data_IF_151691024384
#
_entry.id   IF_151691024384
#
_cell.length_a   1.000
_cell.length_b   1.000
_cell.length_c   1.000
_cell.angle_alpha   90.00
_cell.angle_beta   90.00
_cell.angle_gamma   90.00
#
_symmetry.space_group_name_H-M   'P 1'
#
loop_
_entity.id
_entity.type
_entity.pdbx_description
1 polymer ?
#
# COMPACT_ATOMS: atom_id res chain seq x y z
N UNK A 1 -81.74 25.27 -41.12
CA UNK A 1 -81.30 24.18 -40.21
C UNK A 1 -80.10 24.51 -39.71
N UNK A 2 -79.97 24.69 -38.10
CA UNK A 2 -79.03 26.00 -37.36
C UNK A 2 -78.17 24.89 -37.26
N UNK A 3 -77.13 24.30 -36.96
CA UNK A 3 -75.90 23.85 -36.31
C UNK A 3 -75.45 24.29 -35.45
N UNK A 4 -75.58 23.04 -34.59
CA UNK A 4 -74.76 23.96 -32.92
C UNK A 4 -73.59 23.33 -32.83
N UNK A 5 -72.51 24.02 -32.14
CA UNK A 5 -71.08 23.65 -32.46
C UNK A 5 -70.50 23.25 -31.15
N UNK A 6 -70.62 22.37 -30.87
CA UNK A 6 -69.87 21.74 -29.01
C UNK A 6 -68.73 22.12 -29.05
N UNK A 7 -68.38 22.91 -28.50
CA UNK A 7 -66.97 22.79 -27.91
C UNK A 7 -66.76 22.34 -26.33
N UNK A 8 -65.79 21.23 -26.56
CA UNK A 8 -65.36 20.57 -25.41
C UNK A 8 -63.92 21.17 -24.79
N UNK A 9 -63.90 21.40 -24.04
CA UNK A 9 -63.00 22.29 -22.86
C UNK A 9 -62.17 20.87 -22.33
N UNK A 10 -61.06 20.73 -22.44
CA UNK A 10 -60.04 19.86 -21.87
C UNK A 10 -59.43 20.95 -21.06
N UNK A 11 -59.22 20.26 -19.44
CA UNK A 11 -58.72 20.93 -18.14
C UNK A 11 -57.24 20.30 -18.52
N UNK A 12 -56.51 20.27 -18.06
CA UNK A 12 -55.15 19.81 -17.89
C UNK A 12 -55.03 20.01 -16.74
N UNK A 13 -55.22 18.21 -15.70
CA UNK A 13 -54.91 17.92 -14.42
C UNK A 13 -53.34 18.14 -14.98
N UNK A 14 -52.59 19.52 -14.22
CA UNK A 14 -51.07 19.59 -13.88
C UNK A 14 -50.79 18.43 -12.63
N UNK A 15 -50.83 17.59 -12.41
CA UNK A 15 -50.15 17.11 -10.99
C UNK A 15 -48.45 17.62 -10.36
N UNK A 16 -48.78 19.06 -10.11
CA UNK A 16 -47.51 19.39 -9.37
C UNK A 16 -46.89 18.73 -8.20
N UNK A 17 -46.31 17.20 -8.27
CA UNK A 17 -45.46 16.48 -7.57
C UNK A 17 -44.10 17.67 -7.27
N UNK A 18 -43.94 18.54 -6.29
CA UNK A 18 -42.75 19.49 -5.93
C UNK A 18 -42.03 18.42 -5.17
N UNK A 19 -41.37 17.69 -5.72
CA UNK A 19 -40.26 16.65 -5.19
C UNK A 19 -39.46 17.86 -3.95
N UNK A 20 -39.63 17.99 -2.93
CA UNK A 20 -38.44 18.89 -2.03
C UNK A 20 -37.29 18.07 -2.06
N UNK A 21 -36.30 18.97 -2.73
CA UNK A 21 -34.64 18.57 -2.78
C UNK A 21 -34.22 18.87 -1.57
N UNK A 22 -33.48 18.30 -1.09
CA UNK A 22 -33.15 18.41 0.15
C UNK A 22 -32.16 19.30 0.11
N UNK A 23 -32.47 20.30 1.40
CA UNK A 23 -31.98 21.82 1.73
C UNK A 23 -30.00 21.21 2.34
N UNK A 24 -29.77 21.48 1.86
CA UNK A 24 -27.94 21.23 2.54
C UNK A 24 -28.32 21.88 3.88
N UNK A 25 -27.84 21.41 4.95
CA UNK A 25 -27.66 21.90 6.16
C UNK A 25 -26.67 22.89 6.38
N UNK A 26 -26.88 24.51 6.24
CA UNK A 26 -26.58 25.81 6.33
C UNK A 26 -25.58 25.90 7.54
N UNK A 27 -26.77 25.49 8.87
CA UNK A 27 -26.01 25.71 9.94
C UNK A 27 -26.58 24.58 10.63
N UNK A 28 -25.75 24.00 12.32
CA UNK A 28 -26.72 23.32 13.17
C UNK A 28 -27.48 24.13 14.22
N UNK A 29 -28.56 22.61 14.12
CA UNK A 29 -29.21 23.88 15.51
C UNK A 29 -29.64 22.62 16.45
N UNK A 30 -30.52 23.27 17.66
CA UNK A 30 -30.34 22.26 18.89
C UNK A 30 -30.81 21.06 18.66
N UNK A 31 -32.54 21.22 17.47
CA UNK A 31 -33.02 20.06 17.39
C UNK A 31 -32.13 19.01 16.53
N UNK A 32 -31.71 19.79 15.22
CA UNK A 32 -30.27 19.00 14.53
C UNK A 32 -29.84 18.20 14.92
N UNK A 33 -28.79 18.52 15.84
CA UNK A 33 -27.88 18.15 17.18
C UNK A 33 -28.60 17.47 17.44
N UNK A 34 -29.53 17.06 18.22
CA UNK A 34 -30.19 15.93 19.05
C UNK A 34 -30.49 14.86 18.22
N UNK A 35 -30.87 15.24 17.56
CA UNK A 35 -31.14 14.23 15.78
C UNK A 35 -30.18 12.66 15.27
N UNK A 36 -28.57 14.36 15.07
CA UNK A 36 -28.05 13.60 14.96
C UNK A 36 -26.99 12.70 16.17
N UNK A 37 -26.73 13.59 17.15
CA UNK A 37 -26.62 12.48 18.43
C UNK A 37 -27.23 10.93 18.91
N UNK A 38 -28.87 10.75 18.45
CA UNK A 38 -29.27 10.00 18.91
C UNK A 38 -29.81 8.99 17.37
N UNK A 39 -29.54 9.55 16.40
CA UNK A 39 -29.20 8.60 15.16
C UNK A 39 -27.71 7.73 15.34
N UNK A 40 -26.47 8.75 15.43
CA UNK A 40 -25.14 8.11 15.78
C UNK A 40 -25.51 7.48 16.82
N UNK A 41 -25.82 7.45 18.42
CA UNK A 41 -25.87 6.39 19.05
C UNK A 41 -26.92 5.05 18.93
N UNK A 42 -27.67 5.29 18.06
CA UNK A 42 -28.43 3.73 17.44
C UNK A 42 -27.42 3.56 16.28
N UNK A 43 -26.69 3.73 15.36
CA UNK A 43 -25.96 3.31 14.72
C UNK A 43 -25.22 2.46 15.11
N UNK A 44 -23.86 3.45 16.49
CA UNK A 44 -23.08 2.87 17.01
C UNK A 44 -23.58 1.52 17.53
N UNK A 45 -24.82 1.30 18.97
CA UNK A 45 -25.03 0.23 19.36
C UNK A 45 -25.55 -1.00 18.00
N UNK A 46 -25.86 -0.71 16.87
CA UNK A 46 -26.52 -1.58 15.72
C UNK A 46 -25.70 -1.83 15.06
N UNK A 47 -23.86 -1.03 14.90
CA UNK A 47 -23.45 -1.92 14.15
C UNK A 47 -22.07 -1.97 14.40
N UNK A 48 -21.76 -1.67 15.55
CA UNK A 48 -19.92 -1.26 16.26
C UNK A 48 -19.61 -2.41 16.64
N UNK A 49 -18.19 -3.22 16.25
CA UNK A 49 -17.80 -4.12 16.57
C UNK A 49 -18.24 -5.53 17.57
N UNK A 50 -18.23 -3.69 19.21
CA UNK A 50 -18.03 -4.22 20.23
C UNK A 50 -19.32 -3.61 21.04
N UNK A 51 -20.43 -4.47 21.13
CA UNK A 51 -21.85 -3.39 21.85
C UNK A 51 -21.22 -3.15 23.30
N UNK A 52 -20.63 -3.68 24.03
CA UNK A 52 -20.54 -2.79 25.56
C UNK A 52 -19.55 -1.42 25.20
N UNK A 53 -18.50 -0.79 23.98
CA UNK A 53 -18.09 -0.17 24.12
C UNK A 53 -18.71 1.32 23.37
N UNK A 54 -19.61 0.41 22.41
CA UNK A 54 -20.87 1.42 21.31
C UNK A 54 -21.78 2.42 22.69
N UNK A 55 -21.87 1.34 23.79
CA UNK A 55 -22.89 1.67 24.86
C UNK A 55 -22.37 3.22 25.65
N UNK A 56 -20.69 3.04 26.21
CA UNK A 56 -19.91 3.74 26.31
C UNK A 56 -19.70 4.87 25.85
N UNK A 57 -19.59 5.06 24.20
CA UNK A 57 -19.60 6.02 23.48
C UNK A 57 -20.73 6.85 23.52
N UNK A 58 -21.96 5.95 23.08
CA UNK A 58 -23.65 6.68 23.60
C UNK A 58 -24.02 7.83 24.50
N UNK A 59 -23.82 6.29 25.66
CA UNK A 59 -23.75 7.08 26.92
C UNK A 59 -22.96 8.82 27.20
N UNK A 60 -21.67 8.65 26.33
CA UNK A 60 -20.71 9.52 26.69
C UNK A 60 -21.21 11.46 25.46
N UNK A 61 -21.83 10.78 24.57
CA UNK A 61 -22.64 11.69 23.44
C UNK A 61 -23.87 11.85 24.23
N UNK A 62 -24.52 11.53 24.89
CA UNK A 62 -25.99 12.13 25.29
C UNK A 62 -25.27 13.11 26.41
N UNK A 63 -24.35 12.48 27.50
CA UNK A 63 -23.91 13.19 28.62
C UNK A 63 -23.28 14.84 28.64
N UNK A 64 -22.77 15.01 27.07
CA UNK A 64 -22.11 15.83 26.32
C UNK A 64 -23.22 16.83 26.07
N UNK A 65 -24.43 16.08 25.17
CA UNK A 65 -24.86 17.43 24.93
C UNK A 65 -26.65 17.17 25.56
N UNK A 66 -26.37 16.96 26.87
CA UNK A 66 -27.10 17.45 28.29
C UNK A 66 -26.83 18.38 28.94
N UNK A 67 -25.05 18.53 28.90
CA UNK A 67 -24.24 19.34 29.12
C UNK A 67 -24.34 20.97 28.34
N UNK A 68 -25.02 20.70 27.33
CA UNK A 68 -25.06 21.79 26.16
C UNK A 68 -23.85 22.05 25.58
N UNK A 69 -22.75 21.04 25.64
CA UNK A 69 -21.17 21.11 24.82
C UNK A 69 -21.42 21.86 23.23
N UNK A 70 -22.11 20.93 22.78
CA UNK A 70 -22.73 21.16 21.32
C UNK A 70 -23.67 22.58 20.70
N UNK A 71 -24.26 23.48 21.80
CA UNK A 71 -24.98 24.35 21.79
C UNK A 71 -24.25 25.64 21.06
N UNK A 72 -23.20 25.74 21.09
CA UNK A 72 -22.25 27.08 19.90
C UNK A 72 -21.70 26.74 19.24
N UNK A 73 -22.10 25.07 18.47
CA UNK A 73 -21.17 24.77 17.43
C UNK A 73 -22.43 25.25 16.19
N UNK A 74 -21.82 26.25 15.57
CA UNK A 74 -22.83 26.26 14.60
C UNK A 74 -22.76 25.37 12.44
N UNK A 75 -21.29 25.38 12.74
CA UNK A 75 -20.59 24.80 11.26
C UNK A 75 -20.64 23.69 11.68
N UNK A 76 -21.53 23.19 10.81
CA UNK A 76 -21.62 21.11 10.63
C UNK A 76 -20.31 20.36 10.49
N UNK A 77 -19.39 20.89 9.70
CA UNK A 77 -18.03 20.34 9.60
C UNK A 77 -17.51 20.46 11.15
N UNK A 78 -16.99 22.30 11.71
CA UNK A 78 -16.89 21.75 12.92
C UNK A 78 -17.58 20.90 14.04
N UNK A 79 -18.75 20.37 13.96
CA UNK A 79 -19.73 19.86 14.49
C UNK A 79 -19.04 18.34 14.50
N UNK A 80 -19.46 17.62 13.47
CA UNK A 80 -18.57 16.47 13.16
C UNK A 80 -16.83 16.10 13.83
N UNK A 81 -16.30 17.43 13.54
CA UNK A 81 -15.01 17.31 14.09
C UNK A 81 -15.19 16.85 15.70
N UNK A 82 -15.67 17.78 16.36
CA UNK A 82 -16.44 17.77 18.03
C UNK A 82 -16.23 15.96 18.03
N UNK A 83 -17.28 15.78 17.55
CA UNK A 83 -18.18 14.65 17.83
C UNK A 83 -17.08 13.04 17.42
N UNK A 84 -16.16 13.19 16.44
CA UNK A 84 -14.64 12.72 16.11
C UNK A 84 -14.31 12.51 17.26
N UNK A 85 -13.74 13.73 17.92
CA UNK A 85 -13.36 13.67 19.12
C UNK A 85 -13.82 13.15 20.27
N UNK A 86 -15.22 13.14 20.72
CA UNK A 86 -15.99 13.11 21.60
C UNK A 86 -15.51 11.41 21.66
N UNK A 87 -15.95 10.41 20.28
CA UNK A 87 -15.89 8.96 20.13
C UNK A 87 -14.49 8.92 20.50
N UNK A 88 -13.37 9.23 20.14
CA UNK A 88 -12.26 8.87 20.58
C UNK A 88 -11.95 8.43 22.08
N UNK A 89 -12.88 9.69 22.75
CA UNK A 89 -12.58 9.86 24.08
C UNK A 89 -13.32 8.24 25.13
N UNK A 90 -14.52 8.41 24.17
CA UNK A 90 -15.51 7.17 24.90
C UNK A 90 -14.64 5.86 24.78
N UNK A 91 -14.24 5.45 23.30
CA UNK A 91 -13.70 4.35 23.02
C UNK A 91 -12.42 5.04 21.73
N UNK A 92 -11.04 4.91 22.22
CA UNK A 92 -9.92 5.04 21.10
C UNK A 92 -10.40 4.17 20.22
N UNK A 93 -10.69 4.20 18.88
CA UNK A 93 -10.62 2.81 17.70
C UNK A 93 -10.22 3.45 16.50
N UNK A 94 -9.13 3.28 15.67
CA UNK A 94 -8.59 4.31 14.86
C UNK A 94 -9.35 4.25 13.73
N UNK A 95 -10.18 3.04 13.40
CA UNK A 95 -10.66 3.42 12.06
C UNK A 95 -12.48 4.04 12.36
N UNK A 96 -12.51 4.16 14.08
CA UNK A 96 -13.95 4.79 14.37
C UNK A 96 -13.67 6.74 13.26
N UNK A 97 -14.47 7.09 12.72
CA UNK A 97 -14.72 8.39 12.34
C UNK A 97 -15.85 9.10 11.96
N UNK A 98 -16.19 10.60 12.30
CA UNK A 98 -17.22 11.02 12.01
C UNK A 98 -17.15 12.09 11.05
N UNK A 99 -17.55 12.38 9.89
CA UNK A 99 -17.76 13.59 8.97
C UNK A 99 -18.81 13.82 8.31
N UNK A 100 -18.79 15.13 8.08
CA UNK A 100 -20.17 15.83 7.21
C UNK A 100 -19.58 16.13 5.84
N UNK A 101 -19.99 15.93 5.09
CA UNK A 101 -20.28 16.09 3.71
C UNK A 101 -21.37 16.76 2.95
N UNK A 102 -21.17 17.82 2.41
CA UNK A 102 -22.40 19.43 2.13
C UNK A 102 -22.62 18.45 0.80
N UNK A 103 -21.94 17.64 -0.08
CA UNK A 103 -22.91 17.33 -1.24
C UNK A 103 -23.36 15.80 -0.91
N UNK A 104 -23.30 15.21 -0.21
CA UNK A 104 -24.23 14.31 0.47
C UNK A 104 -25.37 14.93 0.96
N UNK A 105 -25.13 15.97 1.65
CA UNK A 105 -26.59 16.58 2.38
C UNK A 105 -27.40 17.46 1.14
N UNK A 106 -26.95 17.65 -0.04
CA UNK A 106 -27.86 17.93 -1.23
C UNK A 106 -28.27 16.83 -1.91
N UNK A 107 -27.46 15.81 -1.79
CA UNK A 107 -28.22 14.64 -2.85
C UNK A 107 -28.94 13.60 -1.65
N UNK A 108 -29.25 13.76 -0.60
CA UNK A 108 -29.88 12.76 0.76
C UNK A 108 -28.56 11.41 0.51
N UNK A 109 -29.12 10.57 1.05
CA UNK A 109 -28.53 9.54 1.60
C UNK A 109 -28.38 8.37 0.25
N UNK A 110 -27.20 7.94 -0.43
CA UNK A 110 -27.34 7.35 -1.55
C UNK A 110 -28.43 6.19 -1.80
N UNK A 111 -28.79 5.70 -2.74
CA UNK A 111 -29.40 5.18 -2.94
C UNK A 111 -29.32 3.83 -2.64
N UNK A 112 -30.05 2.88 -1.65
CA UNK A 112 -28.85 1.22 -1.30
C UNK A 112 -28.50 1.04 -3.02
N UNK A 113 -27.21 0.11 -2.12
CA UNK A 113 -26.54 -0.42 -3.22
C UNK A 113 -27.39 -1.64 -4.24
N UNK A 114 -28.16 -1.49 -5.14
CA UNK A 114 -28.89 -2.24 -5.59
C UNK A 114 -28.05 -3.35 -6.01
N UNK A 115 -27.61 -3.94 -5.84
CA UNK A 115 -26.67 -5.06 -6.02
C UNK A 115 -25.53 -4.64 -6.83
N UNK A 116 -24.63 -5.30 -8.19
CA UNK A 116 -23.97 -4.55 -8.92
C UNK A 116 -24.44 -3.48 -9.75
N UNK A 117 -23.96 -2.37 -10.42
CA UNK A 117 -24.62 -1.63 -11.32
C UNK A 117 -23.22 -1.34 -11.96
N UNK A 118 -23.68 -2.45 -13.59
CA UNK A 118 -22.64 -2.60 -14.40
C UNK A 118 -21.95 -1.35 -14.83
N UNK A 119 -22.62 -0.12 -15.04
CA UNK A 119 -22.18 0.75 -15.43
C UNK A 119 -21.10 1.71 -14.23
N UNK A 120 -21.76 1.72 -12.98
CA UNK A 120 -20.97 2.48 -12.37
C UNK A 120 -19.64 1.34 -11.86
N UNK A 121 -19.81 0.20 -12.01
CA UNK A 121 -19.01 -0.90 -11.70
C UNK A 121 -17.56 -0.69 -12.65
N UNK A 122 -17.97 -0.33 -13.94
CA UNK A 122 -17.02 -0.64 -15.10
C UNK A 122 -16.79 0.65 -15.60
N UNK A 123 -17.37 2.54 -14.45
CA UNK A 123 -16.70 3.59 -14.73
C UNK A 123 -15.01 3.72 -13.43
N UNK A 124 -16.05 2.76 -12.05
CA UNK A 124 -14.92 2.26 -11.35
C UNK A 124 -13.90 1.52 -11.53
N UNK A 125 -13.78 0.89 -12.21
CA UNK A 125 -12.89 -0.34 -13.16
C UNK A 125 -12.04 0.50 -14.14
N UNK A 126 -12.52 1.68 -14.86
CA UNK A 126 -12.21 2.45 -15.81
C UNK A 126 -10.54 3.16 -14.83
N UNK A 127 -11.48 3.77 -13.64
CA UNK A 127 -10.47 4.82 -13.32
C UNK A 127 -9.54 4.08 -12.10
N UNK A 128 -9.81 3.09 -11.37
CA UNK A 128 -8.77 2.19 -11.41
C UNK A 128 -7.96 1.49 -12.23
N UNK A 129 -8.47 1.10 -13.35
CA UNK A 129 -7.16 0.56 -14.33
C UNK A 129 -6.30 1.85 -14.66
N UNK A 130 -7.09 2.89 -14.78
CA UNK A 130 -5.64 3.91 -15.50
C UNK A 130 -5.15 3.98 -14.15
N UNK A 131 -4.95 3.50 -13.21
CA UNK A 131 -3.93 3.96 -12.26
C UNK A 131 -3.54 2.43 -11.81
N UNK A 132 -3.43 1.81 -12.58
CA UNK A 132 -3.07 -0.02 -12.26
C UNK A 132 -3.18 -0.66 -11.34
N UNK A 133 -4.57 -0.62 -10.81
CA UNK A 133 -5.54 -0.99 -9.59
C UNK A 133 -4.14 -0.81 -8.62
N UNK A 134 -3.89 0.70 -8.10
CA UNK A 134 -2.79 0.85 -7.20
C UNK A 134 -1.73 0.54 -6.91
N UNK A 135 -1.20 -0.58 -8.20
CA UNK A 135 -0.03 -0.78 -8.09
C UNK A 135 1.32 0.41 -9.02
N UNK A 136 2.00 0.61 -8.47
CA UNK A 136 3.03 1.89 -9.10
C UNK A 136 4.16 1.10 -9.55
N UNK A 137 4.60 0.33 -9.33
CA UNK A 137 6.17 -0.57 -9.60
C UNK A 137 5.89 -1.82 -9.67
N UNK A 138 6.72 -2.42 -10.47
CA UNK A 138 7.20 -3.99 -10.19
C UNK A 138 8.59 -3.67 -11.20
N UNK A 139 9.65 -4.04 -10.68
CA UNK A 139 10.79 -4.40 -11.06
C UNK A 139 12.01 -4.84 -10.31
N UNK A 140 13.40 -4.79 -11.50
CA UNK A 140 14.35 -6.08 -10.86
C UNK A 140 15.28 -5.11 -10.47
N UNK A 141 15.36 -5.10 -9.38
CA UNK A 141 16.94 -4.46 -8.85
C UNK A 141 17.79 -4.80 -9.16
N UNK A 142 19.24 -4.31 -8.74
CA UNK A 142 19.96 -5.23 -8.93
C UNK A 142 20.55 -5.83 -8.35
N UNK A 143 21.05 -6.81 -9.02
CA UNK A 143 21.36 -8.53 -7.92
C UNK A 143 20.79 -9.66 -7.86
N UNK A 144 19.63 -8.72 -8.90
CA UNK A 144 17.74 -10.29 -8.96
C UNK A 144 17.48 -10.12 -8.16
N UNK A 145 16.74 -8.79 -7.65
CA UNK A 145 15.77 -8.43 -6.14
C UNK A 145 14.54 -7.75 -6.81
N UNK A 146 13.08 -9.02 -7.00
CA UNK A 146 12.41 -8.76 -6.91
C UNK A 146 11.68 -7.20 -6.32
N UNK A 147 10.83 -6.35 -6.82
CA UNK A 147 9.90 -4.94 -6.38
C UNK A 147 8.91 -4.80 -6.84
N UNK A 148 8.01 -4.94 -5.92
CA UNK A 148 6.62 -4.65 -6.03
C UNK A 148 5.95 -3.34 -4.97
N UNK A 149 5.90 -2.17 -5.62
CA UNK A 149 4.85 -1.35 -4.70
C UNK A 149 3.43 -0.93 -5.22
N UNK A 150 2.55 -1.13 -4.11
CA UNK A 150 1.45 -0.88 -4.70
C UNK A 150 0.75 -0.29 -3.15
N UNK A 151 -0.13 0.75 -3.07
CA UNK A 151 -0.18 1.65 -2.34
C UNK A 151 -2.06 2.16 -2.04
N UNK A 152 -2.49 0.74 -2.26
CA UNK A 152 -4.02 0.42 -1.75
C UNK A 152 -4.17 -1.09 -2.22
N UNK A 153 -4.96 -1.87 -1.48
CA UNK A 153 -5.80 -2.67 -1.73
C UNK A 153 -7.26 -2.48 -2.84
N UNK A 154 -7.70 -2.71 -3.48
CA UNK A 154 -8.51 -2.35 -4.38
C UNK A 154 -9.85 -3.70 -4.24
N UNK A 155 -10.97 -3.39 -4.74
CA UNK A 155 -11.58 -4.81 -5.10
C UNK A 155 -11.24 -5.40 -6.15
N UNK A 156 -11.48 -6.75 -5.37
CA UNK A 156 -11.52 -8.37 -6.61
C UNK A 156 -12.36 -8.10 -7.93
N UNK A 157 -11.40 -7.45 -8.69
CA UNK A 157 -12.14 -8.04 -10.02
C UNK A 157 -11.42 -8.37 -10.94
N UNK A 158 -11.48 -9.16 -12.26
CA UNK A 158 -10.97 -9.42 -13.27
C UNK A 158 -9.97 -8.90 -13.47
N UNK A 159 -9.84 -7.86 -13.58
CA UNK A 159 -8.82 -6.64 -14.82
C UNK A 159 -7.93 -6.19 -13.39
N UNK A 160 -7.95 -6.05 -11.86
CA UNK A 160 -7.75 -6.18 -11.12
C UNK A 160 -6.25 -7.51 -10.43
N UNK A 161 -7.18 -8.59 -11.02
CA UNK A 161 -6.44 -10.32 -10.40
C UNK A 161 -5.41 -10.06 -11.94
N UNK A 162 -5.54 -9.68 -13.23
CA UNK A 162 -4.51 -9.42 -13.76
C UNK A 162 -3.46 -8.80 -13.67
N UNK A 163 -3.42 -7.57 -13.32
CA UNK A 163 -2.68 -6.55 -12.47
C UNK A 163 -1.39 -7.09 -11.98
N UNK A 164 -2.09 -7.79 -10.75
CA UNK A 164 -1.47 -8.54 -9.41
C UNK A 164 -0.82 -9.32 -10.27
N UNK A 165 -1.32 -10.77 -10.93
CA UNK A 165 -0.84 -11.50 -11.53
C UNK A 165 0.53 -11.02 -12.37
N UNK A 166 0.34 -10.28 -13.31
CA UNK A 166 1.49 -9.39 -14.20
C UNK A 166 2.68 -9.00 -13.00
N UNK A 167 2.45 -8.35 -11.79
CA UNK A 167 2.81 -8.01 -11.75
C UNK A 167 4.35 -9.28 -11.15
N UNK A 168 3.58 -10.00 -10.22
CA UNK A 168 4.24 -10.81 -9.67
C UNK A 168 4.74 -12.02 -10.76
N UNK A 169 4.25 -12.02 -11.88
CA UNK A 169 4.78 -13.24 -12.85
C UNK A 169 6.34 -12.39 -13.32
N UNK A 170 6.33 -11.02 -12.91
CA UNK A 170 7.21 -10.27 -13.51
C UNK A 170 8.72 -10.75 -12.71
N UNK A 171 8.28 -10.85 -11.58
CA UNK A 171 9.49 -11.01 -10.24
C UNK A 171 9.97 -12.35 -10.25
N UNK A 172 9.11 -13.46 -10.33
CA UNK A 172 9.01 -14.54 -10.35
C UNK A 172 10.09 -15.10 -10.14
N UNK A 173 10.99 -15.15 -10.79
CA UNK A 173 12.29 -15.47 -10.96
C UNK A 173 13.59 -14.99 -9.61
N UNK A 174 13.26 -13.92 -9.45
CA UNK A 174 13.71 -13.39 -8.55
C UNK A 174 14.42 -13.55 -7.34
N UNK A 175 15.60 -13.44 -6.78
CA UNK A 175 16.59 -14.60 -5.77
C UNK A 175 15.76 -13.92 -4.13
N UNK A 176 14.93 -12.64 -4.28
CA UNK A 176 14.10 -12.30 -3.25
C UNK A 176 13.15 -11.35 -3.95
N UNK A 177 12.09 -11.06 -3.18
CA UNK A 177 11.16 -10.10 -3.42
C UNK A 177 11.20 -9.36 -2.20
N UNK A 178 10.89 -7.71 -2.26
CA UNK A 178 10.62 -6.81 -1.49
C UNK A 178 9.20 -6.48 -2.18
N UNK A 179 8.28 -6.21 -1.06
CA UNK A 179 6.93 -5.30 -1.09
C UNK A 179 7.54 -4.59 -0.44
N UNK A 180 6.67 -3.10 -0.88
CA UNK A 180 6.96 -2.04 -0.43
C UNK A 180 5.30 -1.34 -0.26
N UNK A 181 4.78 -1.32 1.16
CA UNK A 181 3.90 -0.72 1.92
C UNK A 181 3.84 0.35 2.49
N UNK A 182 5.06 1.33 2.19
CA UNK A 182 5.19 2.11 3.39
C UNK A 182 4.13 3.51 2.65
N UNK A 183 3.73 3.64 1.41
CA UNK A 183 2.55 4.37 1.21
C UNK A 183 1.16 3.70 1.49
N UNK A 184 1.03 2.76 1.67
CA UNK A 184 -0.19 2.37 1.64
C UNK A 184 -1.17 2.40 2.47
N UNK A 185 -2.23 2.45 2.05
CA UNK A 185 -3.44 3.02 3.29
C UNK A 185 -4.09 1.74 3.23
N UNK A 186 -4.29 0.76 2.76
CA UNK A 186 -5.72 -0.74 3.48
C UNK A 186 -6.33 -0.65 1.89
N UNK A 187 -7.33 -0.84 1.91
CA UNK A 187 -8.46 -1.20 1.03
C UNK A 187 -8.91 -2.63 1.51
N UNK A 188 -9.36 -3.03 0.53
CA UNK A 188 -10.59 -4.24 0.21
C UNK A 188 -9.21 -5.91 1.09
N UNK A 189 -10.00 -6.09 2.14
CA UNK A 189 -9.96 -7.50 2.74
C UNK A 189 -9.75 -8.73 1.39
N UNK A 190 -10.40 -8.32 0.95
CA UNK A 190 -10.48 -10.00 -0.29
C UNK A 190 -9.32 -9.73 -1.11
N UNK A 191 -9.09 -8.45 -1.33
CA UNK A 191 -7.59 -8.22 -2.35
C UNK A 191 -6.41 -8.62 -0.89
N UNK A 192 -6.55 -8.66 -0.29
CA UNK A 192 -5.60 -9.29 0.88
C UNK A 192 -4.78 -10.59 0.18
N UNK A 193 -6.15 -11.45 0.70
CA UNK A 193 -6.23 -12.77 0.30
C UNK A 193 -5.66 -13.31 -1.08
N UNK A 194 -6.54 -12.27 -2.30
CA UNK A 194 -5.79 -13.07 -3.37
C UNK A 194 -4.21 -12.55 -3.59
N UNK A 195 -3.62 -11.49 -2.80
CA UNK A 195 -2.25 -11.04 -2.67
C UNK A 195 -1.63 -12.25 -1.90
N UNK A 196 -2.06 -12.66 -0.90
CA UNK A 196 -1.50 -13.60 0.42
C UNK A 196 -1.22 -15.29 -0.70
N UNK A 197 -2.16 -15.31 -2.12
CA UNK A 197 -2.27 -16.65 -2.42
C UNK A 197 -1.09 -16.59 -2.97
N UNK A 198 -0.40 -15.61 -3.76
CA UNK A 198 0.71 -15.81 -4.67
C UNK A 198 2.06 -16.53 -3.67
N UNK A 199 1.95 -16.17 -2.16
CA UNK A 199 2.94 -17.02 -1.51
C UNK A 199 2.86 -18.16 -0.75
N UNK A 200 1.81 -18.98 -1.09
CA UNK A 200 1.56 -19.95 -0.20
C UNK A 200 1.38 -21.38 -1.23
N UNK A 201 1.84 -22.21 -1.60
CA UNK A 201 1.88 -23.38 -2.44
C UNK A 201 0.36 -24.56 -2.20
N UNK A 202 0.28 -24.09 -0.62
CA UNK A 202 -1.16 -24.70 -0.01
C UNK A 202 -2.45 -23.77 0.50
N UNK A 203 -3.64 -23.88 0.82
CA UNK A 203 -4.03 -23.03 1.27
C UNK A 203 -3.73 -23.02 3.21
N UNK A 204 -3.68 -22.15 2.83
CA UNK A 204 -3.23 -21.17 4.37
C UNK A 204 -3.95 -20.48 5.19
N UNK A 205 -4.34 -20.82 6.37
CA UNK A 205 -5.36 -19.40 7.10
C UNK A 205 -4.41 -18.83 7.65
N UNK A 206 -5.15 -17.58 7.36
CA UNK A 206 -4.50 -16.36 7.53
C UNK A 206 -5.27 -15.51 8.41
N UNK A 207 -5.27 -13.93 8.30
CA UNK A 207 -6.43 -13.71 9.37
C UNK A 207 -7.47 -13.86 9.04
N UNK A 208 -8.07 -14.06 10.18
CA UNK A 208 -10.07 -13.92 10.40
C UNK A 208 -10.80 -13.00 10.31
N UNK A 209 -11.98 -12.69 10.03
CA UNK A 209 -12.72 -11.35 10.12
C UNK A 209 -13.59 -11.82 11.04
N UNK A 210 -13.68 -11.18 12.04
CA UNK A 210 -14.80 -11.90 13.39
C UNK A 210 -15.99 -10.63 13.20
N UNK A 211 -17.06 -11.13 12.99
CA UNK A 211 -18.37 -9.83 13.44
C UNK A 211 -19.03 -10.31 14.33
N UNK A 212 -18.83 -10.04 15.95
CA UNK A 212 -19.46 -10.48 17.05
C UNK A 212 -20.81 -10.64 17.09
N UNK A 213 -21.30 -9.40 16.51
CA UNK A 213 -23.10 -8.95 16.38
C UNK A 213 -23.69 -9.87 15.83
N UNK A 214 -22.73 -10.16 14.59
CA UNK A 214 -23.74 -11.39 14.23
C UNK A 214 -23.33 -13.34 14.10
N UNK A 215 -22.62 -13.01 15.64
CA UNK A 215 -21.51 -14.92 15.90
C UNK A 215 -20.99 -15.30 14.55
N UNK A 216 -20.43 -14.28 13.36
CA UNK A 216 -19.75 -14.64 12.49
C UNK A 216 -18.63 -14.64 12.65
N UNK A 217 -17.81 -15.67 11.17
CA UNK A 217 -16.48 -15.78 11.24
C UNK A 217 -16.16 -16.09 9.97
N UNK A 218 -15.52 -14.70 9.38
CA UNK A 218 -14.88 -15.67 8.11
C UNK A 218 -13.91 -16.44 8.29
N UNK A 219 -13.12 -16.80 7.88
CA UNK A 219 -11.95 -17.80 7.88
C UNK A 219 -10.82 -17.15 7.02
N UNK A 220 -10.32 -16.29 7.44
CA UNK A 220 -8.77 -16.12 6.11
C UNK A 220 -8.44 -17.52 5.16
N UNK A 221 -8.63 -17.85 4.34
CA UNK A 221 -7.82 -18.60 3.82
C UNK A 221 -7.04 -18.29 2.35
N UNK A 222 -6.06 -18.30 2.36
CA UNK A 222 -5.29 -18.14 0.63
C UNK A 222 -5.78 -19.46 -0.03
N UNK A 223 -5.72 -19.18 -1.65
CA UNK A 223 -6.30 -19.88 -2.38
C UNK A 223 -5.17 -20.26 -3.86
N UNK A 224 -4.30 -20.42 -3.91
CA UNK A 224 -3.02 -20.94 -5.18
C UNK A 224 -3.48 -21.33 -6.13
N UNK A 225 -4.61 -21.50 -6.19
CA UNK A 225 -5.61 -21.66 -7.71
C UNK A 225 -5.91 -20.08 -8.26
N UNK A 226 -6.12 -19.73 -7.57
CA UNK A 226 -6.07 -18.18 -8.10
C UNK A 226 -5.68 -17.62 -8.26
N UNK A 227 -3.90 -18.03 -8.70
CA UNK A 227 -2.75 -17.49 -8.54
C UNK A 227 -2.48 -17.48 -10.23
N UNK A 228 -3.15 -17.75 -11.10
CA UNK A 228 -3.07 -18.38 -12.96
C UNK A 228 -1.74 -19.32 -12.52
N UNK A 229 -1.21 -19.86 -11.82
CA UNK A 229 -0.15 -21.15 -11.95
C UNK A 229 1.11 -19.74 -11.06
N UNK A 230 0.55 -19.13 -10.64
CA UNK A 230 2.27 -18.21 -10.32
C UNK A 230 2.18 -18.33 -8.35
N UNK A 231 3.16 -19.16 -7.71
CA UNK A 231 4.13 -19.26 -7.03
C UNK A 231 5.07 -18.89 -6.44
N UNK A 232 5.40 -17.51 -5.81
CA UNK A 232 6.59 -16.89 -5.09
C UNK A 232 7.21 -17.86 -4.20
N UNK A 233 7.80 -18.74 -4.37
CA UNK A 233 8.55 -18.99 -3.03
C UNK A 233 10.34 -18.62 -2.35
N UNK A 234 10.55 -18.09 -3.30
CA UNK A 234 11.97 -16.92 -2.66
C UNK A 234 11.37 -16.00 -1.34
N UNK A 235 12.64 -15.78 -0.58
CA UNK A 235 12.47 -14.96 0.78
C UNK A 235 11.24 -13.88 0.27
N UNK A 236 10.58 -13.25 1.26
CA UNK A 236 10.03 -12.07 0.81
C UNK A 236 9.97 -10.83 2.13
N UNK A 237 10.48 -10.05 1.75
CA UNK A 237 10.16 -8.76 2.72
C UNK A 237 9.51 -7.93 2.25
N UNK A 238 8.64 -7.10 3.34
CA UNK A 238 8.07 -6.12 3.69
C UNK A 238 7.93 -4.93 4.16
N UNK A 239 8.27 -4.07 3.03
CA UNK A 239 8.64 -2.59 3.86
C UNK A 239 7.05 -1.76 4.16
N UNK A 240 7.47 -1.65 5.68
CA UNK A 240 6.21 -0.46 5.88
C UNK A 240 6.68 0.87 6.92
N UNK A 241 5.72 1.59 7.29
CA UNK A 241 5.87 2.92 7.55
C UNK A 241 4.91 2.96 9.07
N UNK A 242 5.23 4.09 9.46
CA UNK A 242 3.77 4.72 10.26
C UNK A 242 2.70 5.22 9.60
N UNK A 243 2.71 5.41 8.27
CA UNK A 243 1.53 5.60 7.39
C UNK A 243 0.89 4.02 6.71
N UNK A 244 1.44 3.20 7.18
CA UNK A 244 1.07 1.72 6.45
C UNK A 244 -0.24 1.54 7.48
N UNK A 245 -1.44 1.07 6.88
CA UNK A 245 -2.69 1.08 7.82
C UNK A 245 -3.68 -0.36 7.07
N UNK A 246 -4.84 -0.69 7.88
CA UNK A 246 -5.72 -1.49 7.56
C UNK A 246 -5.22 -2.16 6.84
N UNK A 247 -5.92 -2.86 5.67
CA UNK A 247 -5.25 -4.09 4.99
C UNK A 247 -3.61 -3.95 4.52
N UNK A 248 -3.00 -3.11 4.52
CA UNK A 248 -2.08 -3.20 4.52
C UNK A 248 -0.93 -3.70 5.59
N UNK A 249 -1.46 -3.56 6.70
CA UNK A 249 -1.25 -4.31 8.13
C UNK A 249 -1.94 -5.74 8.00
N UNK A 250 -3.20 -6.25 7.37
CA UNK A 250 -3.73 -7.12 7.31
C UNK A 250 -2.37 -7.95 6.66
N UNK A 251 -1.81 -7.45 5.28
CA UNK A 251 -1.31 -8.47 5.00
C UNK A 251 0.29 -8.89 5.20
N UNK A 252 0.59 -7.66 6.04
CA UNK A 252 2.12 -7.81 6.98
C UNK A 252 1.96 -8.50 8.10
N UNK A 253 0.96 -8.35 8.65
CA UNK A 253 0.87 -9.37 10.06
C UNK A 253 0.75 -10.57 9.47
N UNK A 254 -0.13 -11.20 8.16
CA UNK A 254 -0.01 -12.86 8.29
C UNK A 254 0.95 -12.65 7.55
N UNK A 255 1.48 -12.27 6.90
CA UNK A 255 3.15 -13.25 6.84
C UNK A 255 3.97 -12.63 7.31
N UNK A 256 4.33 -12.30 8.41
CA UNK A 256 4.88 -12.05 9.68
C UNK A 256 4.50 -13.04 10.44
N UNK A 257 3.34 -13.65 10.97
CA UNK A 257 2.51 -14.53 11.98
C UNK A 257 2.54 -15.95 11.04
N UNK A 258 2.62 -15.77 9.90
CA UNK A 258 3.09 -17.61 9.06
C UNK A 258 4.46 -17.57 8.87
N UNK A 259 5.16 -16.71 9.58
CA UNK A 259 6.82 -16.87 8.98
C UNK A 259 7.02 -16.74 7.65
N UNK A 260 6.16 -16.18 6.57
CA UNK A 260 6.28 -16.59 5.30
C UNK A 260 6.88 -14.88 5.11
N UNK A 261 6.94 -13.89 5.20
CA UNK A 261 7.45 -12.89 5.30
C UNK A 261 8.23 -11.88 6.23
N UNK A 262 9.47 -11.13 6.09
CA UNK A 262 9.62 -10.12 7.08
C UNK A 262 9.72 -9.07 6.98
N UNK A 263 8.96 -8.11 8.21
CA UNK A 263 8.41 -7.03 8.11
C UNK A 263 10.03 -5.75 8.73
N UNK A 264 10.23 -4.85 7.27
CA UNK A 264 10.86 -3.90 8.13
C UNK A 264 10.65 -2.54 7.82
N UNK A 265 11.34 -1.41 8.56
CA UNK A 265 11.05 -0.23 8.21
C UNK A 265 10.59 -0.27 9.89
N UNK A 266 9.23 1.10 9.96
CA UNK A 266 8.42 1.24 11.05
C UNK A 266 7.50 0.64 11.27
N UNK A 267 6.82 0.31 12.95
CA UNK A 267 5.72 0.15 13.12
C UNK A 267 4.44 0.85 12.63
N UNK A 268 3.62 0.13 12.35
CA UNK A 268 2.29 0.60 11.55
C UNK A 268 1.74 1.17 12.24
N UNK A 269 0.59 2.17 11.71
CA UNK A 269 -0.47 2.60 12.44
C UNK A 269 -1.54 2.32 13.22
N UNK A 270 -1.71 0.61 13.02
CA UNK A 270 -2.52 0.50 14.05
C UNK A 270 -4.54 0.26 13.94
N UNK A 271 -4.64 0.15 12.85
CA UNK A 271 -6.02 -0.11 12.12
C UNK A 271 -6.38 -1.46 11.99
N UNK A 272 -6.71 -2.40 12.81
CA UNK A 272 -7.31 -3.56 12.29
C UNK A 272 -8.85 -3.67 12.29
N UNK A 273 -9.66 -2.99 12.85
CA UNK A 273 -11.19 -3.05 12.71
C UNK A 273 -11.51 -2.46 10.99
N UNK A 274 -12.20 -3.35 10.32
CA UNK A 274 -13.06 -3.30 9.00
C UNK A 274 -13.88 -2.40 9.40
N UNK A 275 -14.14 -1.18 8.69
CA UNK A 275 -14.86 -0.50 8.84
C UNK A 275 -15.82 0.10 7.83
N UNK A 276 -17.34 0.04 7.95
CA UNK A 276 -18.25 0.98 6.89
C UNK A 276 -18.65 1.98 7.08
N UNK A 277 -19.54 2.73 6.01
CA UNK A 277 -19.66 4.16 6.37
C UNK A 277 -21.21 4.01 6.49
N UNK A 278 -21.88 4.22 7.53
CA UNK A 278 -23.44 4.59 7.77
C UNK A 278 -23.86 6.16 7.74
N UNK A 279 -24.57 5.94 7.04
CA UNK A 279 -25.37 7.67 6.72
C UNK A 279 -26.05 7.94 7.62
N UNK A 280 -25.82 9.36 8.28
CA UNK A 280 -26.90 9.22 9.21
C UNK A 280 -28.12 10.55 8.82
N UNK A 281 -27.62 10.66 7.27
CA UNK A 281 -29.00 12.14 7.07
C UNK A 281 -27.96 13.39 7.30
N UNK A 282 -28.33 14.50 6.45
CA UNK A 282 -28.35 16.00 6.86
C UNK A 282 -26.91 16.03 6.51
N UNK A 283 -26.46 15.02 5.60
CA UNK A 283 -25.11 14.99 4.94
C UNK A 283 -23.73 14.73 6.13
N UNK A 284 -23.87 14.12 7.43
CA UNK A 284 -23.47 13.34 8.42
C UNK A 284 -23.39 11.80 7.81
N UNK A 285 -21.91 10.93 7.92
CA UNK A 285 -21.37 9.82 8.12
C UNK A 285 -20.73 9.29 9.02
N UNK A 286 -20.67 8.04 9.45
CA UNK A 286 -20.50 7.94 10.60
C UNK A 286 -18.97 6.66 9.71
N UNK A 287 -17.87 6.30 10.13
CA UNK A 287 -17.34 5.51 9.95
C UNK A 287 -17.29 4.63 11.09
N UNK A 288 -18.20 3.28 10.94
CA UNK A 288 -18.35 2.19 11.94
C UNK A 288 -17.73 1.09 12.06
N UNK A 289 -16.70 0.76 12.73
CA UNK A 289 -16.30 -0.62 12.59
C UNK A 289 -16.85 -2.04 12.98
N UNK A 290 -17.32 -3.00 12.35
CA UNK A 290 -18.17 -3.44 12.46
C UNK A 290 -18.02 -4.74 12.54
N UNK A 291 -16.38 -4.72 12.52
CA UNK A 291 -15.36 -6.16 12.97
C UNK A 291 -14.45 -6.38 13.07
N UNK A 292 -13.64 -6.71 13.32
CA UNK A 292 -12.26 -6.95 13.79
C UNK A 292 -11.24 -8.11 13.14
N UNK A 293 -10.03 -8.08 12.86
CA UNK A 293 -9.43 -9.04 12.40
C UNK A 293 -8.72 -9.87 14.09
N UNK A 294 -8.14 -11.29 13.36
CA UNK A 294 -7.63 -11.77 14.56
C UNK A 294 -7.12 -13.08 13.57
N UNK A 295 -5.76 -13.15 14.10
CA UNK A 295 -5.04 -14.10 13.49
C UNK A 295 -4.99 -15.52 14.88
N UNK A 296 -5.12 -16.64 14.20
CA UNK A 296 -4.97 -18.03 14.75
C UNK A 296 -3.44 -18.37 15.13
N UNK A 297 -2.90 -17.81 14.42
CA UNK A 297 -1.12 -18.40 15.00
C UNK A 297 -0.25 -16.68 16.05
N UNK A 298 -0.97 -15.77 15.79
CA UNK A 298 -0.43 -15.56 17.25
C UNK A 298 -1.84 -15.48 18.59
N UNK A 299 -2.65 -15.51 18.61
CA UNK A 299 -3.86 -15.30 19.58
C UNK A 299 -3.85 -13.80 19.30
N UNK A 300 -4.11 -12.97 19.04
CA UNK A 300 -4.40 -11.72 18.94
C UNK A 300 -4.92 -10.79 17.72
N UNK A 301 -4.32 -9.24 17.97
CA UNK A 301 -4.85 -8.35 16.20
C UNK A 301 -3.69 -6.98 16.64
N UNK A 302 -4.07 -6.52 15.70
CA UNK A 302 -2.87 -5.15 15.83
C UNK A 302 -3.69 -4.33 15.85
N UNK A 303 -4.77 -3.86 16.55
CA UNK A 303 -5.59 -2.74 16.54
C UNK A 303 -4.67 -1.49 17.80
N UNK A 304 -4.87 -0.59 17.44
CA UNK A 304 -3.81 0.13 18.52
C UNK A 304 -2.63 -0.04 18.83
N UNK A 305 -1.91 -1.24 17.98
CA UNK A 305 -0.75 -1.05 18.67
C UNK A 305 -0.14 -0.90 17.11
N UNK A 306 -0.55 -1.04 15.94
CA UNK A 306 -0.19 -1.86 14.47
C UNK A 306 0.89 -2.91 14.76
N UNK A 307 1.57 -3.18 13.40
CA UNK A 307 2.63 -4.50 13.33
C UNK A 307 3.93 -3.92 13.96
N UNK A 308 4.17 -4.77 14.69
CA UNK A 308 6.03 -4.57 15.05
C UNK A 308 6.86 -4.99 13.79
N UNK A 309 7.68 -4.30 13.54
CA UNK A 309 9.07 -4.29 11.92
C UNK A 309 9.57 -5.78 13.06
N UNK A 310 9.77 -6.70 12.34
CA UNK A 310 11.00 -7.87 12.49
C UNK A 310 12.61 -6.89 12.29
N UNK A 311 12.60 -6.23 11.47
CA UNK A 311 13.40 -5.44 11.47
C UNK A 311 13.34 -3.41 11.34
N UNK A 312 13.57 -3.31 12.72
CA UNK A 312 13.28 -1.65 12.54
C UNK A 312 13.73 -1.02 12.14
N UNK A 313 13.49 0.28 11.39
CA UNK A 313 14.37 0.63 10.52
C UNK A 313 13.70 2.13 10.20
N UNK A 314 14.32 3.16 9.49
CA UNK A 314 13.43 4.63 9.23
C UNK A 314 13.40 4.00 7.72
N UNK A 315 11.41 5.10 7.61
CA UNK A 315 10.61 3.90 6.48
C UNK A 315 11.68 4.94 4.90
N UNK A 316 12.21 5.73 5.18
CA UNK A 316 12.80 6.30 4.07
C UNK A 316 14.39 5.48 3.74
N UNK A 317 14.67 4.73 4.71
CA UNK A 317 16.21 4.08 4.72
C UNK A 317 15.95 2.68 4.42
N UNK A 318 14.93 2.15 4.48
CA UNK A 318 14.32 0.70 4.47
C UNK A 318 14.55 0.11 3.49
N UNK A 319 14.55 0.46 2.02
CA UNK A 319 14.79 0.08 1.22
C UNK A 319 15.95 -0.58 1.39
N UNK A 320 17.09 0.83 1.03
CA UNK A 320 18.68 0.60 0.94
C UNK A 320 19.24 0.00 1.93
N UNK A 321 18.96 -0.13 3.13
CA UNK A 321 19.00 -0.89 4.05
C UNK A 321 19.15 -2.67 3.92
N UNK A 322 17.62 -2.67 3.50
CA UNK A 322 17.15 -4.18 2.94
C UNK A 322 18.36 -4.75 2.28
N UNK A 323 18.03 -3.76 1.06
CA UNK A 323 18.99 -4.36 -0.15
C UNK A 323 20.48 -4.85 0.09
N UNK A 324 20.95 -3.48 1.30
CA UNK A 324 22.72 -3.90 1.61
C UNK A 324 22.54 -5.13 2.14
N UNK A 325 21.35 -5.40 3.52
CA UNK A 325 21.62 -6.58 4.79
C UNK A 325 21.47 -8.07 3.70
N UNK A 326 20.94 -7.67 2.98
CA UNK A 326 19.96 -8.88 2.42
C UNK A 326 20.98 -9.57 1.08
N UNK A 327 21.53 -8.94 0.43
CA UNK A 327 22.72 -8.93 -0.43
C UNK A 327 24.05 -7.90 -0.61
N UNK A 328 24.66 -8.29 1.03
CA UNK A 328 25.70 -7.22 1.01
C UNK A 328 26.68 -7.37 -0.22
N UNK A 329 26.63 -8.59 -1.60
CA UNK A 329 27.44 -8.32 -2.55
C UNK A 329 26.47 -8.35 -3.68
N UNK A 330 25.05 -7.80 -3.67
CA UNK A 330 24.92 -7.25 -4.76
C UNK A 330 25.41 -6.32 -5.67
N UNK A 331 25.24 -5.89 -6.73
CA UNK A 331 25.07 -4.86 -7.37
C UNK A 331 25.08 -3.69 -7.01
N UNK A 332 24.21 -3.42 -6.35
CA UNK A 332 23.62 -2.61 -5.27
C UNK A 332 24.23 -2.01 -4.42
N UNK A 333 24.47 -3.13 -3.53
CA UNK A 333 25.38 -2.93 -2.35
C UNK A 333 26.51 -2.71 -2.71
N UNK A 334 27.60 -3.19 -3.50
CA UNK A 334 28.49 -2.86 -3.94
C UNK A 334 28.87 -1.40 -4.42
N UNK A 335 27.77 -0.50 -4.76
CA UNK A 335 27.45 0.51 -5.12
C UNK A 335 27.41 1.68 -4.14
N UNK A 336 26.54 1.06 -3.08
CA UNK A 336 26.42 1.84 -2.10
C UNK A 336 27.94 1.88 -1.50
N UNK A 337 29.00 0.65 -1.41
CA UNK A 337 30.13 0.26 -0.37
C UNK A 337 31.20 1.19 -1.50
N UNK A 338 30.77 2.08 -2.62
CA UNK A 338 32.10 2.26 -3.82
C UNK A 338 32.26 3.59 -3.03
N UNK A 339 33.91 3.92 -2.74
CA UNK A 339 34.08 4.58 -2.11
C UNK A 339 35.26 5.75 -3.03
N UNK A 340 35.72 6.69 -2.65
CA UNK A 340 36.62 7.05 -3.16
C UNK A 340 37.80 7.13 -2.31
N UNK A 341 38.70 6.38 -2.54
CA UNK A 341 40.18 5.69 -1.78
C UNK A 341 41.30 6.25 -2.46
N UNK A 342 42.46 6.40 -2.26
CA UNK A 342 43.58 6.43 -2.52
C UNK A 342 44.51 5.20 -3.01
N UNK A 343 44.74 4.65 -4.01
CA UNK A 343 45.03 3.16 -4.17
C UNK A 343 46.95 3.36 -4.32
N UNK A 344 47.05 2.75 -3.40
CA UNK A 344 48.56 2.41 -3.12
C UNK A 344 49.32 1.49 -4.83
N UNK A 345 50.04 1.91 -5.37
CA UNK A 345 50.16 1.25 -6.87
C UNK A 345 51.12 0.19 -6.79
N UNK A 346 51.90 -0.28 -5.45
CA UNK A 346 52.30 -1.74 -5.74
C UNK A 346 50.97 -2.69 -5.39
N UNK A 347 49.97 -2.51 -4.88
CA UNK A 347 48.37 -3.24 -4.66
C UNK A 347 47.38 -3.40 -5.86
N UNK A 348 47.63 -2.04 -6.91
CA UNK A 348 46.89 -2.19 -8.25
C UNK A 348 47.61 -2.58 -9.70
N UNK A 349 49.22 -2.57 -8.98
CA UNK A 349 50.13 -2.86 -10.54
C UNK A 349 49.53 -3.91 -11.40
N UNK A 350 49.02 -4.81 -11.08
CA UNK A 350 48.85 -5.99 -11.62
C UNK A 350 47.38 -5.99 -12.55
N UNK A 351 46.47 -4.50 -12.05
CA UNK A 351 45.55 -4.29 -12.88
C UNK A 351 45.68 -2.98 -13.81
N UNK A 352 47.28 -2.69 -13.78
CA UNK A 352 47.37 -1.66 -14.87
C UNK A 352 47.27 -2.29 -16.60
N UNK A 353 47.55 -1.47 -17.42
CA UNK A 353 47.79 -2.02 -19.08
C UNK A 353 45.98 -1.88 -19.55
N UNK A 354 46.78 -1.93 -20.98
CA UNK A 354 45.09 -2.24 -21.89
C UNK A 354 44.29 -3.51 -21.79
N UNK A 355 43.57 -3.33 -22.29
CA UNK A 355 42.48 -4.58 -22.12
C UNK A 355 41.84 -5.20 -23.57
N UNK A 356 40.63 -5.60 -23.62
CA UNK A 356 40.31 -6.11 -25.18
C UNK A 356 39.34 -4.38 -24.92
N UNK A 357 39.15 -4.47 -26.21
CA UNK A 357 38.56 -3.10 -26.68
C UNK A 357 39.31 -1.47 -26.63
N UNK A 358 40.19 -2.18 -25.95
CA UNK A 358 41.57 -1.02 -26.14
C UNK A 358 41.16 -0.17 -24.61
N UNK A 359 40.62 -0.70 -23.75
CA UNK A 359 40.09 -0.38 -22.24
C UNK A 359 41.62 -0.60 -21.44
N UNK A 360 41.99 1.06 -20.80
CA UNK A 360 43.06 1.75 -20.30
C UNK A 360 43.10 2.04 -18.86
N UNK A 361 43.36 1.22 -17.79
CA UNK A 361 43.54 1.29 -16.43
C UNK A 361 45.22 2.07 -16.37
N UNK A 362 45.25 3.13 -15.52
CA UNK A 362 46.30 3.69 -15.12
C UNK A 362 45.70 4.30 -14.08
N UNK A 363 46.88 4.46 -12.77
CA UNK A 363 47.38 5.23 -12.28
C UNK A 363 47.33 6.96 -12.17
N UNK A 364 46.45 7.68 -12.23
CA UNK A 364 46.87 9.30 -11.86
C UNK A 364 46.34 9.97 -10.15
N UNK A 365 47.39 10.96 -9.50
CA UNK A 365 46.68 11.51 -8.30
C UNK A 365 46.16 10.31 -7.66
N UNK A 366 46.87 9.57 -7.57
CA UNK A 366 46.44 8.56 -6.38
C UNK A 366 45.05 7.44 -6.47
N UNK A 367 44.74 7.40 -7.47
CA UNK A 367 43.30 7.05 -7.94
C UNK A 367 43.54 6.17 -9.07
N UNK A 368 42.78 4.92 -9.46
CA UNK A 368 42.62 4.47 -10.60
C UNK A 368 41.53 5.07 -11.55
N UNK A 369 42.26 4.60 -12.82
CA UNK A 369 41.56 5.45 -13.87
C UNK A 369 41.53 4.55 -15.05
N UNK A 370 39.95 4.62 -15.75
CA UNK A 370 40.32 4.22 -17.12
C UNK A 370 39.20 4.77 -18.10
N UNK A 371 40.52 4.83 -19.35
CA UNK A 371 39.80 5.18 -20.58
C UNK A 371 39.22 4.04 -21.42
N UNK A 372 38.03 4.90 -21.87
CA UNK A 372 37.33 3.80 -22.44
C UNK A 372 36.94 4.07 -23.95
N UNK A 373 37.67 3.62 -24.99
CA UNK A 373 37.42 3.88 -26.10
C UNK A 373 36.26 3.25 -26.68
N UNK A 374 35.40 2.01 -26.30
CA UNK A 374 34.15 1.49 -26.50
C UNK A 374 33.19 3.03 -26.10
N UNK A 375 33.31 3.87 -25.45
CA UNK A 375 32.64 4.68 -24.97
C UNK A 375 32.85 6.12 -25.59
N UNK A 376 33.38 6.37 -26.57
CA UNK A 376 34.00 7.07 -27.00
C UNK A 376 35.44 7.66 -26.08
N UNK A 377 35.93 7.10 -25.71
CA UNK A 377 37.61 7.66 -24.87
C UNK A 377 36.86 8.45 -23.54
N UNK A 378 35.57 8.32 -23.37
CA UNK A 378 35.55 8.58 -21.41
C UNK A 378 36.69 8.07 -20.85
N UNK A 379 36.81 9.11 -19.89
CA UNK A 379 37.98 8.74 -18.59
C UNK A 379 36.97 8.83 -17.62
N UNK A 380 37.21 7.44 -17.12
CA UNK A 380 36.15 7.11 -15.38
C UNK A 380 36.78 6.87 -14.39
N UNK A 381 36.65 7.86 -13.34
CA UNK A 381 37.67 7.80 -11.88
C UNK A 381 36.58 5.88 -11.31
N UNK A 382 37.39 5.16 -11.08
CA UNK A 382 37.39 4.33 -10.57
C UNK A 382 36.93 4.50 -8.83
N UNK A 383 35.87 3.55 -8.19
CA UNK A 383 36.15 4.13 -6.87
C UNK A 383 35.78 2.51 -6.12
N UNK A 384 36.67 2.74 -4.94
CA UNK A 384 37.36 1.37 -4.40
C UNK A 384 35.58 0.69 -3.64
N UNK A 385 35.70 -0.82 -4.21
CA UNK A 385 34.83 -1.59 -3.39
C UNK A 385 35.10 -2.62 -1.96
N UNK A 386 36.24 -3.64 -2.91
CA UNK A 386 36.88 -4.44 -1.97
C UNK A 386 38.39 -4.50 -3.26
N UNK A 387 39.05 -5.61 -2.35
CA UNK A 387 40.84 -5.83 -2.91
C UNK A 387 40.30 -6.34 -4.76
N UNK A 388 40.78 -5.80 -5.35
CA UNK A 388 40.35 -6.12 -6.55
C UNK A 388 39.17 -5.56 -7.55
N UNK A 389 38.48 -4.95 -6.91
CA UNK A 389 36.93 -4.61 -6.78
C UNK A 389 37.10 -3.57 -7.08
N UNK A 390 36.07 -2.75 -7.90
CA UNK A 390 35.92 -1.72 -8.64
C UNK A 390 34.59 -0.67 -8.91
N UNK A 391 33.88 -0.31 -8.62
CA UNK A 391 32.90 0.63 -9.35
C UNK A 391 33.52 1.20 -10.85
N UNK A 392 33.21 1.24 -11.55
CA UNK A 392 33.45 2.10 -12.86
C UNK A 392 32.57 3.05 -12.90
N UNK A 393 31.53 2.96 -13.38
CA UNK A 393 30.58 3.74 -13.51
C UNK A 393 28.88 3.35 -12.91
N UNK A 394 27.91 4.24 -13.51
CA UNK A 394 26.65 3.84 -12.73
C UNK A 394 26.15 2.93 -13.20
N UNK A 395 26.46 1.89 -14.10
CA UNK A 395 26.26 0.88 -14.59
C UNK A 395 27.31 -0.41 -14.76
N UNK A 396 28.31 -0.48 -14.58
CA UNK A 396 29.32 -1.15 -14.48
C UNK A 396 30.69 -1.25 -13.03
N UNK A 397 30.50 -2.38 -12.47
CA UNK A 397 31.62 -2.97 -11.34
C UNK A 397 32.63 -3.57 -12.11
N UNK A 398 33.96 -3.56 -11.77
CA UNK A 398 35.09 -4.14 -12.71
C UNK A 398 35.84 -4.97 -11.15
N UNK A 399 35.92 -6.71 -11.99
CA UNK A 399 36.68 -7.26 -10.74
C UNK A 399 38.01 -7.94 -11.57
N UNK A 400 38.82 -7.61 -11.03
CA UNK A 400 40.72 -7.97 -11.78
C UNK A 400 40.99 -9.01 -11.66
N UNK A 401 42.07 -9.73 -11.94
CA UNK A 401 43.00 -10.46 -11.83
C UNK A 401 41.89 -12.13 -11.73
N UNK A 402 40.77 -11.83 -12.44
CA UNK A 402 39.93 -12.94 -13.23
C UNK A 402 40.70 -13.73 -14.31
N UNK A 403 40.22 -15.19 -14.54
CA UNK A 403 40.79 -16.02 -15.58
C UNK A 403 39.61 -16.13 -16.06
N UNK A 404 39.72 -16.86 -17.62
CA UNK A 404 38.80 -17.68 -18.45
C UNK A 404 39.72 -18.48 -19.02
N UNK A 405 39.52 -19.48 -18.88
CA UNK A 405 40.57 -20.47 -19.57
C UNK A 405 42.09 -20.39 -19.29
N UNK A 406 43.15 -19.85 -20.17
CA UNK A 406 44.17 -19.59 -20.09
C UNK A 406 44.18 -18.11 -20.16
N UNK A 407 43.33 -16.94 -20.33
CA UNK A 407 43.62 -16.06 -20.34
C UNK A 407 43.31 -15.31 -19.01
N UNK A 408 44.20 -14.40 -18.65
CA UNK A 408 44.26 -14.24 -17.41
C UNK A 408 43.24 -12.14 -17.70
N UNK A 409 42.61 -11.62 -16.88
CA UNK A 409 41.49 -10.33 -17.57
C UNK A 409 40.68 -10.02 -16.11
N UNK A 410 39.89 -9.32 -16.44
CA UNK A 410 38.93 -8.98 -15.28
C UNK A 410 37.60 -9.05 -16.01
N UNK A 411 36.37 -9.67 -15.18
CA UNK A 411 34.94 -9.42 -14.91
C UNK A 411 34.36 -8.45 -14.56
N UNK A 412 33.62 -7.85 -15.72
CA UNK A 412 32.44 -6.64 -16.01
C UNK A 412 30.79 -7.50 -14.82
N UNK A 413 30.42 -6.93 -14.28
CA UNK A 413 29.37 -7.26 -13.54
C UNK A 413 28.32 -5.45 -14.05
N UNK A 414 27.67 -5.53 -15.15
CA UNK A 414 26.87 -4.86 -15.44
C UNK A 414 25.38 -4.62 -14.53
N UNK A 415 24.57 -3.82 -13.86
CA UNK A 415 24.07 -3.22 -13.46
C UNK A 415 22.54 -4.05 -13.62
N UNK A 416 22.20 -4.12 -14.94
CA UNK A 416 20.89 -5.63 -15.21
C UNK A 416 21.51 -6.92 -15.23
N UNK A 417 22.59 -7.04 -13.90
CA UNK A 417 23.14 -8.36 -13.82
C UNK A 417 23.81 -9.40 -14.86
N UNK A 418 24.23 -9.10 -16.20
CA UNK A 418 24.75 -9.96 -16.92
C UNK A 418 26.33 -9.28 -16.56
N UNK A 419 27.01 -10.71 -16.46
CA UNK A 419 28.67 -11.05 -16.40
C UNK A 419 29.22 -11.22 -17.76
N UNK A 420 30.21 -10.01 -18.42
CA UNK A 420 30.91 -10.06 -19.36
C UNK A 420 32.84 -10.15 -18.75
N UNK A 421 33.35 -10.69 -19.74
CA UNK A 421 34.95 -11.24 -19.63
C UNK A 421 35.61 -10.12 -20.42
N UNK A 422 36.58 -9.22 -19.63
CA UNK A 422 37.92 -8.66 -20.97
C UNK A 422 38.74 -9.29 -20.53
N UNK A 423 39.62 -9.73 -21.34
CA UNK A 423 41.41 -10.02 -21.20
C UNK A 423 41.93 -8.84 -21.46
N UNK A 424 43.32 -9.52 -20.32
CA UNK A 424 44.46 -8.73 -20.57
C UNK A 424 45.28 -8.80 -21.72
N UNK A 425 45.92 -7.69 -22.34
CA UNK A 425 46.60 -7.43 -23.69
C UNK A 425 47.74 -7.53 -22.75
N UNK A 426 48.61 -8.80 -23.76
CA UNK A 426 50.10 -9.26 -23.17
C UNK A 426 51.13 -8.04 -23.09
#
# INVERSE_FOLDING_TARGET
MKKIILFLLIIPFACMAQETRPVAVESMTPELTKVVVDTLSKALIANYVFTDKAQVMSKYLYGQLAKGVYNNIKDPQAFAEQISTDLQTGCPDLHMGFHYNARLAQLGPPPPMNGPDPRQDSLRNADMAARNFAFTASEILPGNVGYVKFNGFVDVTPPAIQTVTAAFRFVQHTKALIIDLRENHGGSPEMVKQVASYFFPEKTRVNDIIVPNKRDTSKGWTDPTATDGVILRMPVYILTSSQTVSAAEDLAYAMQATKRGTIAGEKTAGGSHPVGPVFLGHGFVAGIPFAHSYNIHTGTEWEGIGVVPDIALKADASLDEISLTLFPNSWYANQHKAVDRPVEPSTVQAYLGTYEGGLKFYIKDGALYCENPERGNQVFKLRYISPGFFQLDENVQVKFGQQQGAASGMQFYWSNGNISFKQKNQ
#
